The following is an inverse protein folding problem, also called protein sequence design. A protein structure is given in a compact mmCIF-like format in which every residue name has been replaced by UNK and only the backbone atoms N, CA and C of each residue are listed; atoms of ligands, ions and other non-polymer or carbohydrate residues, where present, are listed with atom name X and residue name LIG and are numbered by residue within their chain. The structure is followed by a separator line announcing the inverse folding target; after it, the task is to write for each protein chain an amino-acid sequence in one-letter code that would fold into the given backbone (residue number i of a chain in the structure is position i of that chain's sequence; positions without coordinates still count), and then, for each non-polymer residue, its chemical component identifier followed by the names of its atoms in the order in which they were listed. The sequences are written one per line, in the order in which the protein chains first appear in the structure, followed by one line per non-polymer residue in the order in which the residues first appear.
data_IF_515230022071
#
_entry.id   IF_515230022071
#
_cell.length_a   1.000
_cell.length_b   1.000
_cell.length_c   1.000
_cell.angle_alpha   90.00
_cell.angle_beta   90.00
_cell.angle_gamma   90.00
#
_symmetry.space_group_name_H-M   'P 1'
#
loop_
_entity.id
_entity.type
_entity.pdbx_description
1 polymer ?
#
# COMPACT_ATOMS: atom_id res chain seq x y z
N UNK A 1 15.33 20.35 -2.06
CA UNK A 1 14.13 19.93 -1.59
C UNK A 1 13.41 19.73 -2.87
N UNK A 2 11.92 18.64 -3.20
CA UNK A 2 11.46 18.75 -3.84
C UNK A 2 10.36 20.34 -4.35
N UNK A 3 10.14 20.29 -5.40
CA UNK A 3 9.25 20.94 -5.28
C UNK A 3 8.03 20.23 -5.43
N UNK A 4 7.03 20.83 -4.72
CA UNK A 4 5.86 20.09 -4.70
C UNK A 4 4.73 20.95 -5.32
N UNK A 5 4.88 22.38 -5.41
CA UNK A 5 4.12 23.06 -6.47
C UNK A 5 4.28 22.80 -7.85
N UNK A 6 5.40 22.47 -8.55
CA UNK A 6 5.10 21.79 -9.78
C UNK A 6 4.84 19.90 -9.78
N UNK A 7 4.70 19.55 -8.25
CA UNK A 7 4.08 18.12 -8.40
C UNK A 7 2.48 17.92 -8.33
N UNK A 8 2.63 19.11 -7.43
CA UNK A 8 1.01 19.23 -7.89
C UNK A 8 0.34 20.34 -8.85
N UNK A 9 0.97 20.93 -9.93
CA UNK A 9 0.60 21.08 -11.15
C UNK A 9 0.67 20.05 -12.30
N UNK A 10 1.83 18.96 -12.27
CA UNK A 10 1.56 17.94 -12.92
C UNK A 10 0.35 16.96 -12.48
N UNK A 11 -0.09 16.83 -11.53
CA UNK A 11 -1.22 16.01 -10.98
C UNK A 11 -2.51 17.05 -11.61
N UNK A 12 -2.40 18.27 -11.51
CA UNK A 12 -3.77 18.88 -11.97
C UNK A 12 -3.51 18.54 -13.65
N UNK A 13 -2.51 18.68 -14.34
CA UNK A 13 -2.51 18.63 -15.78
C UNK A 13 -2.81 17.30 -16.38
N UNK A 14 -2.24 16.27 -15.73
CA UNK A 14 -2.61 15.01 -16.33
C UNK A 14 -3.45 14.12 -15.75
N UNK A 15 -3.91 13.89 -14.20
CA UNK A 15 -4.62 13.70 -13.63
C UNK A 15 -6.42 13.41 -14.12
N UNK A 16 -6.59 12.38 -13.88
CA UNK A 16 -8.24 11.89 -14.31
C UNK A 16 -9.14 13.09 -13.00
N UNK A 17 -10.46 12.65 -13.12
CA UNK A 17 -11.34 13.42 -12.60
C UNK A 17 -11.01 12.76 -11.02
N UNK A 18 -10.73 11.28 -10.95
CA UNK A 18 -10.51 10.94 -9.45
C UNK A 18 -9.22 10.97 -8.67
N UNK A 19 -8.10 11.30 -9.75
CA UNK A 19 -6.64 11.62 -8.82
C UNK A 19 -6.40 13.21 -8.44
N UNK A 20 -7.64 13.99 -9.48
CA UNK A 20 -7.63 15.69 -8.71
C UNK A 20 -8.07 15.55 -7.62
N UNK A 21 -9.20 14.73 -7.60
CA UNK A 21 -9.68 14.52 -6.01
C UNK A 21 -8.82 13.77 -4.61
N UNK A 22 -8.14 13.02 -5.35
CA UNK A 22 -7.16 12.14 -4.43
C UNK A 22 -6.23 13.43 -3.80
N UNK A 23 -5.53 14.54 -4.73
CA UNK A 23 -5.08 15.29 -4.74
C UNK A 23 -5.41 16.21 -3.70
N UNK A 24 -6.70 16.80 -3.58
CA UNK A 24 -7.42 17.93 -3.44
C UNK A 24 -7.89 17.06 -1.98
N UNK A 25 -8.28 16.28 -1.72
CA UNK A 25 -8.12 15.22 -0.32
C UNK A 25 -6.60 15.84 0.50
N UNK A 26 -5.63 14.88 -0.17
CA UNK A 26 -4.16 14.57 0.43
C UNK A 26 -4.05 16.52 0.56
N UNK A 27 -4.02 17.49 0.09
CA UNK A 27 -3.65 18.40 0.27
C UNK A 27 -4.45 19.66 1.24
N UNK A 28 -5.93 19.25 1.24
CA UNK A 28 -6.76 20.11 2.24
C UNK A 28 -8.03 19.69 2.94
N UNK A 29 -7.66 17.98 2.76
CA UNK A 29 -8.66 17.20 3.31
C UNK A 29 -9.89 17.07 2.78
N UNK A 30 -10.52 17.98 1.48
CA UNK A 30 -11.78 18.03 0.51
C UNK A 30 -12.70 17.51 0.72
N UNK A 31 -13.32 16.86 0.96
CA UNK A 31 -14.13 15.53 0.50
C UNK A 31 -14.47 15.38 -0.82
N UNK A 32 -14.24 14.15 -1.95
CA UNK A 32 -14.50 14.45 -3.16
C UNK A 32 -15.85 14.37 -2.87
N UNK A 33 -16.50 14.66 -4.47
CA UNK A 33 -18.23 14.39 -4.39
C UNK A 33 -18.12 13.14 -4.89
N UNK A 34 -19.32 12.61 -4.26
CA UNK A 34 -20.25 11.34 -4.40
C UNK A 34 -20.10 10.66 -6.37
N UNK A 35 -19.96 11.42 -6.89
CA UNK A 35 -19.65 10.93 -8.26
C UNK A 35 -18.82 10.62 -8.87
N UNK A 36 -17.33 10.83 -7.59
CA UNK A 36 -16.24 10.72 -8.28
C UNK A 36 -15.83 9.32 -7.18
N UNK A 37 -16.59 9.52 -5.86
CA UNK A 37 -16.51 8.32 -4.89
C UNK A 37 -16.83 6.72 -5.92
N UNK A 38 -18.00 7.04 -6.67
CA UNK A 38 -19.10 6.16 -7.26
C UNK A 38 -18.25 5.53 -8.36
N UNK A 39 -17.13 6.49 -9.00
CA UNK A 39 -16.34 6.07 -9.96
C UNK A 39 -14.98 5.43 -9.53
N UNK A 40 -14.59 5.46 -8.67
CA UNK A 40 -13.29 4.77 -7.59
C UNK A 40 -14.18 3.66 -7.11
N UNK A 41 -14.70 3.53 -6.38
CA UNK A 41 -15.68 2.27 -6.39
C UNK A 41 -16.02 1.04 -7.25
N UNK A 42 -15.79 1.62 -8.71
CA UNK A 42 -16.68 1.07 -9.99
C UNK A 42 -15.59 -0.18 -9.76
N UNK A 43 -16.65 -1.21 -10.37
CA UNK A 43 -15.72 -2.70 -10.75
C UNK A 43 -15.96 -3.66 -9.06
N UNK A 44 -16.17 -3.14 -8.25
CA UNK A 44 -16.46 -4.24 -6.94
C UNK A 44 -17.20 -4.85 -7.10
N UNK A 45 -16.96 -6.32 -5.85
CA UNK A 45 -17.51 -7.44 -6.47
C UNK A 45 -18.92 -7.80 -5.39
N UNK A 46 -20.07 -8.22 -5.79
CA UNK A 46 -21.05 -8.23 -4.37
C UNK A 46 -20.36 -8.74 -3.14
N UNK A 47 -19.49 -9.74 -2.85
CA UNK A 47 -19.09 -10.13 -1.88
C UNK A 47 -17.85 -8.99 -1.40
N UNK A 48 -17.60 -8.48 -1.90
CA UNK A 48 -16.79 -7.67 -1.57
C UNK A 48 -15.20 -8.26 -2.72
N UNK A 49 -14.31 -7.24 -2.00
CA UNK A 49 -12.89 -7.70 -3.08
C UNK A 49 -13.09 -6.59 -4.67
N UNK A 50 -12.16 -6.54 -5.23
CA UNK A 50 -12.27 -5.68 -7.12
C UNK A 50 -11.24 -7.19 -7.45
N UNK A 51 -11.93 -7.49 -8.76
CA UNK A 51 -11.31 -8.22 -9.85
C UNK A 51 -9.70 -7.96 -9.83
N UNK A 52 -9.10 -8.55 -10.68
CA UNK A 52 -7.61 -8.54 -11.38
C UNK A 52 -7.68 -8.03 -12.53
N UNK A 53 -9.22 -8.53 -13.71
CA UNK A 53 -8.95 -7.99 -14.72
C UNK A 53 -10.61 -7.08 -14.72
N UNK A 54 -11.10 -6.31 -15.01
CA UNK A 54 -12.61 -5.58 -15.40
C UNK A 54 -13.50 -6.51 -15.62
N UNK A 55 -13.51 -7.79 -16.34
CA UNK A 55 -14.18 -8.69 -17.25
C UNK A 55 -14.01 -9.74 -16.24
N UNK A 56 -13.06 -10.09 -14.95
CA UNK A 56 -13.39 -10.84 -14.16
C UNK A 56 -14.37 -10.99 -13.24
N UNK A 57 -15.31 -12.39 -12.43
CA UNK A 57 -16.10 -12.15 -12.03
C UNK A 57 -14.81 -12.90 -10.61
N UNK A 58 -13.85 -12.88 -10.71
CA UNK A 58 -12.70 -13.45 -8.85
C UNK A 58 -12.38 -12.18 -8.40
N UNK A 59 -12.28 -12.01 -7.48
CA UNK A 59 -11.96 -11.00 -6.73
C UNK A 59 -9.97 -11.37 -6.63
N UNK A 60 -9.43 -10.21 -6.85
CA UNK A 60 -7.93 -10.62 -6.63
C UNK A 60 -7.90 -9.68 -4.98
N UNK A 61 -6.48 -10.39 -4.33
CA UNK A 61 -5.77 -9.72 -3.23
C UNK A 61 -4.93 -8.88 -3.80
N UNK A 62 -4.27 -8.54 -4.49
CA UNK A 62 -3.19 -7.23 -5.36
C UNK A 62 -4.36 -6.42 -5.78
N UNK A 63 -5.53 -6.56 -6.51
CA UNK A 63 -6.05 -5.92 -7.02
C UNK A 63 -6.67 -4.70 -6.25
N UNK A 64 -7.52 -5.66 -4.88
CA UNK A 64 -8.21 -4.92 -3.76
C UNK A 64 -7.03 -4.28 -3.06
N UNK A 65 -6.12 -4.63 -2.53
CA UNK A 65 -5.30 -3.97 -2.24
C UNK A 65 -4.54 -2.60 -2.59
N UNK A 66 -4.89 -2.61 -4.31
CA UNK A 66 -4.37 -1.34 -4.80
C UNK A 66 -5.90 -0.29 -4.76
N UNK A 67 -7.06 -0.58 -5.11
CA UNK A 67 -7.73 0.15 -4.56
C UNK A 67 -8.06 0.19 -3.39
N UNK A 68 -7.95 -0.10 -2.40
CA UNK A 68 -7.80 0.16 -1.03
C UNK A 68 -6.89 1.44 -1.09
N UNK A 69 -6.07 1.76 -1.63
CA UNK A 69 -5.21 2.49 -1.67
C UNK A 69 -5.71 3.89 -2.63
N UNK A 70 -6.85 4.04 -3.47
CA UNK A 70 -7.22 5.02 -3.77
C UNK A 70 -8.22 5.20 -3.13
N UNK A 71 -9.00 4.85 -2.50
CA UNK A 71 -9.94 4.99 -1.75
C UNK A 71 -9.70 5.73 -0.19
N UNK A 72 -8.59 5.27 -0.10
CA UNK A 72 -7.64 5.73 1.44
C UNK A 72 -7.11 7.18 0.94
N UNK A 73 -6.58 7.75 -0.22
CA UNK A 73 -6.38 9.01 -0.88
C UNK A 73 -7.64 9.93 -0.95
N UNK A 74 -8.82 9.11 -0.91
CA UNK A 74 -10.29 9.60 -0.90
C UNK A 74 -10.96 10.27 0.26
N UNK A 75 -10.54 9.25 1.57
CA UNK A 75 -11.34 9.41 2.82
C UNK A 75 -12.07 8.42 2.82
N UNK A 76 -12.11 7.38 1.74
CA UNK A 76 -13.30 6.42 1.43
C UNK A 76 -13.11 5.54 2.44
N UNK A 77 -11.87 5.14 2.85
CA UNK A 77 -12.26 3.89 3.91
C UNK A 77 -13.42 3.46 4.41
N UNK A 78 -14.01 4.22 4.79
CA UNK A 78 -15.42 4.47 5.87
C UNK A 78 -16.59 4.00 4.71
N UNK A 79 -16.48 3.63 3.27
CA UNK A 79 -17.80 3.59 2.82
C UNK A 79 -17.69 2.44 2.39
N UNK A 80 -19.47 1.53 2.53
CA UNK A 80 -19.61 0.20 2.17
C UNK A 80 -18.59 -0.53 1.13
N UNK A 81 -17.90 -0.03 0.10
CA UNK A 81 -17.34 -0.73 -0.66
C UNK A 81 -16.47 -1.38 0.10
N UNK A 82 -15.53 0.05 0.40
CA UNK A 82 -14.24 -0.08 1.43
C UNK A 82 -13.99 -1.08 2.53
N UNK A 83 -15.36 -1.09 3.05
CA UNK A 83 -15.39 -1.71 4.02
C UNK A 83 -15.84 -3.44 3.88
N UNK A 84 -16.63 -3.26 2.89
CA UNK A 84 -17.18 -4.94 2.03
C UNK A 84 -15.53 -5.59 1.49
N UNK A 85 -14.39 -4.70 0.80
CA UNK A 85 -13.39 -5.04 0.59
C UNK A 85 -12.34 -5.70 1.52
N UNK A 86 -12.19 -4.85 2.63
CA UNK A 86 -11.43 -5.29 4.23
C UNK A 86 -12.09 -6.49 4.42
N UNK A 87 -13.19 -6.70 4.78
CA UNK A 87 -14.08 -7.62 5.26
C UNK A 87 -14.12 -8.96 4.18
N UNK A 88 -13.76 -8.66 3.16
CA UNK A 88 -13.47 -9.50 1.89
C UNK A 88 -11.70 -10.23 2.22
N UNK A 89 -10.81 -9.62 2.48
CA UNK A 89 -9.75 -9.52 2.71
C UNK A 89 -9.22 -10.35 4.22
N UNK A 90 -9.79 -10.01 5.15
CA UNK A 90 -10.23 -10.71 6.47
C UNK A 90 -10.68 -12.03 6.25
N UNK A 91 -11.45 -12.51 5.47
CA UNK A 91 -11.65 -14.25 5.47
C UNK A 91 -11.12 -14.76 3.95
N UNK A 92 -9.95 -14.42 3.64
CA UNK A 92 -9.45 -14.81 2.63
C UNK A 92 -7.94 -15.59 3.34
N UNK A 93 -8.07 -14.97 4.56
CA UNK A 93 -6.85 -15.34 5.34
C UNK A 93 -6.54 -16.79 5.10
N UNK A 94 -5.49 -17.67 4.94
CA UNK A 94 -5.68 -19.15 4.97
C UNK A 94 -5.22 -18.87 6.39
N UNK A 95 -5.50 -20.62 6.92
CA UNK A 95 -5.36 -20.68 8.47
C UNK A 95 -3.98 -20.43 9.11
N UNK A 96 -2.93 -20.53 8.11
CA UNK A 96 -1.57 -20.23 8.56
C UNK A 96 -1.09 -18.92 8.61
N UNK A 97 -2.12 -17.71 8.23
CA UNK A 97 -1.68 -16.50 8.25
C UNK A 97 -1.22 -15.62 7.32
N UNK A 98 -1.32 -16.74 6.26
CA UNK A 98 -1.14 -16.18 4.95
C UNK A 98 -2.46 -15.91 4.06
N UNK A 99 -1.92 -15.16 2.82
CA UNK A 99 -2.71 -14.75 1.39
C UNK A 99 -1.59 -15.39 0.07
N UNK A 100 -3.24 -15.98 -1.17
CA UNK A 100 -2.83 -15.62 -2.00
C UNK A 100 -3.94 -15.95 -3.03
N UNK A 101 -3.72 -15.31 -4.33
CA UNK A 101 -4.86 -15.28 -5.06
C UNK A 101 -5.09 -16.77 -5.54
N UNK A 102 -6.11 -16.40 -6.03
CA UNK A 102 -7.43 -17.60 -6.39
C UNK A 102 -6.55 -18.40 -7.50
N UNK A 103 -6.01 -19.50 -7.44
CA UNK A 103 -5.26 -20.74 -8.63
C UNK A 103 -6.15 -20.20 -10.11
N UNK A 104 -7.42 -19.77 -10.21
CA UNK A 104 -8.31 -19.58 -11.19
C UNK A 104 -7.04 -18.57 -11.86
N UNK A 105 -6.76 -17.46 -11.21
CA UNK A 105 -6.35 -16.62 -11.67
C UNK A 105 -4.71 -16.44 -12.42
N UNK A 106 -3.84 -17.55 -12.03
CA UNK A 106 -2.51 -18.21 -12.59
C UNK A 106 -2.60 -18.07 -13.92
N UNK A 107 -3.45 -18.02 -14.80
CA UNK A 107 -3.33 -17.83 -16.45
C UNK A 107 -3.14 -16.47 -16.48
N UNK A 108 -3.09 -15.37 -15.95
CA UNK A 108 -3.12 -14.03 -16.13
C UNK A 108 -2.56 -13.18 -14.95
N UNK A 109 -1.99 -13.71 -13.76
CA UNK A 109 -1.22 -13.52 -12.82
C UNK A 109 -0.37 -12.71 -13.26
N UNK A 110 0.65 -11.67 -12.54
CA UNK A 110 1.75 -11.32 -12.55
C UNK A 110 2.56 -12.12 -11.86
N UNK A 111 4.14 -11.99 -11.70
CA UNK A 111 4.96 -12.22 -10.78
C UNK A 111 4.49 -12.32 -9.82
N UNK A 112 4.57 -11.32 -9.11
CA UNK A 112 3.88 -10.62 -7.50
C UNK A 112 2.46 -11.03 -6.78
N UNK A 113 1.71 -11.94 -7.53
CA UNK A 113 0.76 -12.27 -7.20
C UNK A 113 0.20 -13.36 -8.08
N UNK A 114 1.27 -14.62 -8.39
CA UNK A 114 0.90 -15.69 -8.85
C UNK A 114 0.81 -16.90 -7.84
N UNK A 115 -0.26 -17.23 -7.88
CA UNK A 115 -1.03 -18.47 -6.82
C UNK A 115 0.26 -19.50 -6.96
N UNK A 116 0.39 -19.87 -5.28
CA UNK A 116 1.57 -21.08 -5.08
C UNK A 116 2.84 -20.98 -5.24
N UNK A 117 3.01 -19.72 -5.91
CA UNK A 117 4.46 -18.75 -5.25
C UNK A 117 4.79 -18.23 -4.19
N UNK A 118 6.20 -18.97 -3.76
CA UNK A 118 6.47 -18.38 -2.22
C UNK A 118 6.81 -17.12 -2.00
N UNK A 119 7.18 -16.21 -3.00
CA UNK A 119 7.89 -14.43 -3.11
C UNK A 119 6.11 -13.92 -3.14
N UNK A 120 5.32 -14.58 -4.04
CA UNK A 120 3.61 -13.90 -4.16
C UNK A 120 3.30 -14.16 -3.01
N UNK A 121 3.50 -15.33 -2.06
CA UNK A 121 2.91 -15.62 -0.96
C UNK A 121 3.30 -14.82 0.06
N UNK A 122 4.25 -14.45 0.22
CA UNK A 122 4.93 -13.44 1.33
C UNK A 122 4.07 -11.88 1.04
N UNK A 123 4.85 -11.77 -0.13
CA UNK A 123 4.08 -10.23 -0.64
C UNK A 123 2.66 -10.24 -0.22
N UNK A 124 1.65 -11.07 -0.89
CA UNK A 124 0.24 -10.96 -0.34
C UNK A 124 -0.09 -11.07 0.22
N UNK A 125 1.00 -11.55 1.28
CA UNK A 125 0.23 -11.48 2.87
C UNK A 125 1.13 -10.08 3.79
N UNK A 126 1.83 -9.96 3.05
CA UNK A 126 2.17 -8.56 4.09
C UNK A 126 0.91 -7.37 2.94
N UNK A 127 0.82 -7.30 1.86
CA UNK A 127 0.08 -6.52 1.63
C UNK A 127 -1.48 -6.61 1.82
N UNK A 128 -2.06 -7.62 2.49
CA UNK A 128 -3.10 -7.28 2.31
C UNK A 128 -3.00 -7.50 4.03
N UNK A 129 -2.40 -7.94 5.13
CA UNK A 129 -2.37 -7.44 6.21
C UNK A 129 -2.09 -5.97 6.48
N UNK A 130 -1.35 -5.57 5.85
CA UNK A 130 -0.96 -4.05 5.82
C UNK A 130 -2.51 -2.98 5.67
N UNK A 131 -3.32 -3.13 4.73
CA UNK A 131 -4.07 -2.69 4.39
C UNK A 131 -5.36 -3.18 5.39
N UNK A 132 -5.79 -4.22 6.40
CA UNK A 132 -5.99 -5.18 7.19
C UNK A 132 -5.64 -3.88 8.58
N UNK A 133 -4.53 -3.90 8.84
CA UNK A 133 -3.61 -2.43 9.94
C UNK A 133 -4.32 -1.29 9.77
N UNK A 134 -4.13 -0.40 8.89
CA UNK A 134 -4.10 0.53 8.53
C UNK A 134 -5.57 1.02 8.67
N UNK A 135 -6.36 0.31 8.31
CA UNK A 135 -7.22 0.82 7.78
C UNK A 135 -8.69 -0.03 9.36
N UNK A 136 -8.63 -0.31 10.35
CA UNK A 136 -8.99 -0.50 11.22
C UNK A 136 -9.52 0.92 12.25
N UNK A 137 -10.80 1.24 12.02
CA UNK A 137 -11.42 2.00 13.16
C UNK A 137 -10.57 2.00 14.60
N UNK A 138 -9.87 3.31 15.24
CA UNK A 138 -9.87 2.83 16.53
C UNK A 138 -10.43 2.28 17.32
N UNK A 139 -10.20 1.13 18.43
CA UNK A 139 -10.73 0.88 19.48
C UNK A 139 -11.83 1.49 20.01
N UNK A 140 -12.97 0.92 20.19
CA UNK A 140 -14.20 2.04 20.94
C UNK A 140 -13.62 2.09 22.53
N UNK A 141 -12.83 1.54 23.41
CA UNK A 141 -11.90 2.02 24.44
C UNK A 141 -10.56 1.15 24.15
N UNK A 142 -9.59 1.52 25.28
CA UNK A 142 -8.27 1.38 25.45
C UNK A 142 -8.40 -0.26 25.66
N UNK A 143 -9.04 -1.11 26.53
CA UNK A 143 -8.75 -2.17 26.69
C UNK A 143 -9.19 -3.20 25.66
N UNK A 144 -9.93 -2.80 24.14
CA UNK A 144 -10.58 -3.65 22.77
C UNK A 144 -9.51 -3.54 22.04
N UNK A 145 -9.13 -4.75 21.36
CA UNK A 145 -8.28 -4.62 20.17
C UNK A 145 -9.22 -3.99 18.99
N UNK A 146 -8.50 -3.84 17.97
CA UNK A 146 -8.83 -3.58 16.71
C UNK A 146 -9.40 -4.53 15.78
N UNK A 147 -10.40 -3.91 15.14
CA UNK A 147 -11.06 -4.90 13.88
C UNK A 147 -10.28 -5.65 13.43
N UNK A 148 -10.28 -7.17 13.11
CA UNK A 148 -8.87 -7.75 12.07
C UNK A 148 -7.67 -8.06 13.10
N UNK A 149 -7.30 -7.59 14.69
CA UNK A 149 -6.10 -7.26 14.97
C UNK A 149 -5.77 -9.04 14.97
N UNK A 150 -6.61 -9.88 15.21
CA UNK A 150 -6.13 -11.54 15.24
C UNK A 150 -5.61 -12.09 13.69
N UNK A 151 -6.00 -11.79 12.40
CA UNK A 151 -5.91 -12.02 10.89
C UNK A 151 -4.25 -10.89 11.15
N UNK A 152 -4.71 -10.01 11.45
CA UNK A 152 -3.15 -8.84 11.62
C UNK A 152 -1.90 -9.78 12.70
N UNK A 153 -2.16 -10.24 13.71
CA UNK A 153 -1.00 -10.85 14.29
C UNK A 153 -0.60 -12.03 13.74
N UNK A 154 -1.81 -12.85 13.45
CA UNK A 154 -1.09 -14.05 12.50
C UNK A 154 0.10 -13.90 11.56
N UNK A 155 -0.85 -12.70 10.56
CA UNK A 155 0.16 -12.43 9.33
C UNK A 155 1.42 -11.95 10.14
N UNK A 156 1.87 -11.14 11.06
CA UNK A 156 3.18 -10.52 11.17
C UNK A 156 3.61 -12.03 11.79
N UNK A 157 3.24 -13.26 12.29
CA UNK A 157 4.22 -14.16 12.82
C UNK A 157 4.64 -14.74 11.29
N UNK A 158 3.51 -15.20 10.69
CA UNK A 158 3.74 -15.82 9.51
C UNK A 158 4.98 -15.25 8.57
N UNK A 159 4.92 -13.71 8.64
CA UNK A 159 5.69 -13.09 7.75
C UNK A 159 7.10 -12.87 8.45
N UNK A 160 7.47 -12.62 10.40
CA UNK A 160 8.42 -13.51 11.00
C UNK A 160 9.31 -14.62 10.66
N UNK A 161 8.31 -15.61 10.15
CA UNK A 161 8.58 -16.69 10.75
C UNK A 161 10.00 -16.79 8.88
N UNK A 162 9.31 -15.92 7.80
CA UNK A 162 10.01 -16.35 6.61
C UNK A 162 11.22 -15.40 7.03
N UNK A 163 11.60 -14.16 7.78
CA UNK A 163 13.09 -13.62 7.81
C UNK A 163 13.72 -14.43 7.73
N UNK A 164 15.23 -14.02 7.33
CA UNK A 164 16.14 -15.17 7.70
C UNK A 164 16.88 -14.15 9.36
N UNK A 165 17.92 -14.72 9.32
CA UNK A 165 18.56 -14.53 10.53
C UNK A 165 19.00 -13.23 10.39
N UNK A 166 19.60 -12.86 9.70
CA UNK A 166 19.94 -11.02 9.27
C UNK A 166 18.55 -9.80 9.00
N UNK A 167 17.11 -10.44 9.31
CA UNK A 167 16.62 -9.89 8.99
C UNK A 167 15.93 -9.43 7.58
N UNK A 168 16.64 -9.80 6.47
CA UNK A 168 16.25 -10.47 5.23
C UNK A 168 14.71 -11.38 4.74
N UNK A 169 13.87 -10.62 4.38
CA UNK A 169 12.67 -11.83 3.54
C UNK A 169 13.59 -12.27 1.90
N UNK A 170 12.62 -13.10 1.92
CA UNK A 170 12.72 -14.13 0.71
C UNK A 170 11.41 -13.46 -0.03
N UNK A 171 11.46 -12.31 -0.84
CA UNK A 171 10.27 -11.89 -1.41
C UNK A 171 10.56 -10.29 -2.22
N UNK A 172 9.86 -9.95 -2.99
CA UNK A 172 9.85 -8.51 -3.71
C UNK A 172 10.47 -8.01 -2.93
N UNK A 173 11.18 -6.51 -3.04
CA UNK A 173 11.22 -5.71 -2.42
C UNK A 173 10.13 -4.96 -1.50
N UNK A 174 8.76 -4.50 -2.24
CA UNK A 174 7.50 -4.30 -1.75
C UNK A 174 7.33 -4.98 -0.40
N UNK A 175 7.59 -6.31 -0.25
CA UNK A 175 6.98 -7.33 0.87
C UNK A 175 8.44 -6.73 1.72
N UNK A 176 9.28 -6.11 2.18
CA UNK A 176 10.38 -5.35 3.33
C UNK A 176 9.58 -4.08 3.67
N UNK A 177 9.22 -3.19 3.25
CA UNK A 177 8.80 -2.26 3.42
C UNK A 177 7.57 -2.37 3.90
N UNK A 178 6.36 -3.09 3.00
CA UNK A 178 4.55 -3.18 4.06
C UNK A 178 5.39 -4.07 5.49
N UNK A 179 6.01 -5.64 5.10
CA UNK A 179 6.27 -6.09 6.05
C UNK A 179 7.05 -5.06 7.74
N UNK A 180 7.86 -4.18 6.75
CA UNK A 180 8.53 -3.25 8.31
C UNK A 180 7.46 -2.50 8.51
N UNK A 181 6.54 -1.82 8.13
CA UNK A 181 5.38 -1.32 8.59
C UNK A 181 4.31 -2.37 9.14
N UNK A 182 3.87 -3.13 8.81
CA UNK A 182 3.17 -4.36 9.28
C UNK A 182 3.76 -4.89 10.96
N UNK A 183 5.00 -4.81 11.40
CA UNK A 183 5.70 -5.01 12.21
C UNK A 183 5.76 -4.12 12.95
N UNK A 184 6.40 -2.94 12.22
CA UNK A 184 6.14 -1.60 13.32
C UNK A 184 4.82 -1.38 14.11
N UNK A 185 3.84 -1.62 13.33
CA UNK A 185 2.09 -1.61 13.75
C UNK A 185 1.80 -2.05 15.00
N UNK A 186 2.62 -3.73 14.65
CA UNK A 186 2.45 -4.35 15.88
C UNK A 186 3.13 -4.48 16.86
N UNK A 187 4.00 -3.61 16.99
CA UNK A 187 5.12 -3.17 17.98
C UNK A 187 6.49 -4.46 18.14
N UNK A 188 6.93 -4.90 16.79
CA UNK A 188 7.66 -5.66 16.96
C UNK A 188 8.56 -4.95 15.95
N UNK A 189 9.16 -3.87 17.06
CA UNK A 189 10.54 -3.18 16.79
C UNK A 189 11.77 -3.34 16.51
N UNK A 190 12.32 -4.63 16.99
CA UNK A 190 13.28 -5.27 16.83
C UNK A 190 13.62 -6.03 15.27
N UNK A 191 12.70 -6.75 14.71
CA UNK A 191 12.69 -7.05 13.73
C UNK A 191 12.39 -6.07 12.49
N UNK A 192 11.15 -5.64 12.73
CA UNK A 192 11.21 -3.97 11.72
C UNK A 192 12.43 -3.17 11.93
N UNK A 193 12.90 -2.80 12.67
CA UNK A 193 14.47 -2.27 12.70
C UNK A 193 15.44 -3.21 12.04
N UNK A 194 15.35 -4.06 11.89
CA UNK A 194 16.51 -5.39 10.85
C UNK A 194 16.27 -4.68 9.38
N UNK A 195 15.10 -4.60 9.19
CA UNK A 195 14.55 -4.33 7.86
C UNK A 195 14.75 -2.97 7.62
N UNK A 196 14.58 -1.93 8.42
CA UNK A 196 15.03 -0.57 7.76
C UNK A 196 16.18 -0.75 7.52
N UNK A 197 17.39 -1.19 8.18
CA UNK A 197 18.79 -1.50 7.54
C UNK A 197 19.07 -1.84 6.32
N UNK A 198 18.53 -2.81 5.86
CA UNK A 198 18.46 -3.27 4.53
C UNK A 198 17.19 -2.30 3.88
N UNK A 199 16.26 -1.78 3.83
CA UNK A 199 15.91 -0.74 3.03
C UNK A 199 16.68 0.74 2.62
N UNK A 200 17.34 1.11 3.88
CA UNK A 200 18.02 2.08 3.74
C UNK A 200 19.29 1.90 3.36
N UNK A 201 20.13 0.86 3.16
CA UNK A 201 20.86 0.50 2.02
C UNK A 201 20.75 0.14 0.56
N UNK A 202 19.34 -0.10 0.49
CA UNK A 202 18.63 0.05 -1.12
C UNK A 202 18.37 1.54 -1.44
N UNK A 203 17.67 2.12 -0.49
CA UNK A 203 16.94 3.51 -1.26
C UNK A 203 17.81 4.54 -1.86
N UNK A 204 19.38 4.26 -1.90
CA UNK A 204 20.00 4.82 -3.02
C UNK A 204 19.53 4.53 -4.00
N UNK A 205 19.70 3.49 -4.59
CA UNK A 205 19.50 2.92 -5.96
C UNK A 205 17.97 2.05 -6.34
N UNK A 206 17.10 2.38 -5.13
CA UNK A 206 15.39 2.42 -5.54
C UNK A 206 14.79 2.98 -6.70
N UNK A 207 13.67 2.34 -7.67
CA UNK A 207 12.85 3.42 -8.65
C UNK A 207 12.32 4.58 -7.35
N UNK A 208 11.95 5.80 -7.71
CA UNK A 208 11.21 7.24 -7.74
C UNK A 208 9.59 6.22 -6.99
N UNK A 209 8.90 5.36 -8.11
CA UNK A 209 7.92 4.90 -7.43
C UNK A 209 7.88 3.92 -6.01
N UNK A 210 9.18 2.92 -5.67
CA UNK A 210 9.04 2.06 -5.13
C UNK A 210 9.81 3.15 -4.02
N UNK A 211 10.05 4.14 -4.40
CA UNK A 211 10.88 4.86 -2.63
C UNK A 211 9.62 5.78 -1.91
N UNK A 212 8.58 6.27 -3.30
CA UNK A 212 7.16 6.73 -2.85
C UNK A 212 7.08 5.96 -1.97
N UNK A 213 6.46 4.77 -2.24
CA UNK A 213 5.81 3.82 -2.11
C UNK A 213 5.94 2.96 -0.32
N UNK A 214 6.98 2.95 -0.24
CA UNK A 214 7.69 2.39 1.04
C UNK A 214 8.25 3.88 1.79
N UNK A 215 7.95 5.02 1.22
CA UNK A 215 8.07 6.30 2.30
C UNK A 215 6.44 6.27 3.07
N UNK A 216 5.49 6.19 1.85
CA UNK A 216 4.37 7.00 2.48
C UNK A 216 3.54 5.57 3.12
N UNK A 217 4.04 4.29 3.11
CA UNK A 217 3.55 3.28 3.76
C UNK A 217 3.94 3.28 4.72
N UNK A 218 5.58 3.42 5.36
CA UNK A 218 6.01 4.10 6.62
C UNK A 218 4.87 5.01 7.73
N UNK A 219 5.08 6.11 7.00
CA UNK A 219 4.45 7.57 7.59
C UNK A 219 3.27 7.03 7.80
N UNK A 220 2.22 6.12 6.88
CA UNK A 220 0.81 5.85 7.66
C UNK A 220 0.99 4.52 8.93
N UNK A 221 1.81 4.25 8.84
CA UNK A 221 2.14 3.17 10.51
C UNK A 221 2.76 4.42 11.45
N UNK A 222 2.68 5.39 11.45
CA UNK A 222 2.89 6.29 12.35
C UNK A 222 4.61 6.42 12.63
N UNK A 223 5.43 6.00 11.41
CA UNK A 223 7.03 5.84 12.06
C UNK A 223 7.71 7.49 11.44
N UNK A 224 8.17 8.42 12.58
CA UNK A 224 8.68 9.44 12.43
C UNK A 224 8.97 9.74 11.37
N UNK A 225 8.71 11.32 11.03
CA UNK A 225 9.39 11.78 9.55
C UNK A 225 10.91 11.94 9.63
N UNK A 226 11.88 11.81 10.94
CA UNK A 226 13.02 12.12 11.15
C UNK A 226 14.03 10.81 11.08
N UNK A 227 12.93 9.61 11.40
CA UNK A 227 13.42 8.73 10.77
C UNK A 227 14.30 8.49 10.07
N UNK A 228 15.81 7.92 10.16
CA UNK A 228 16.69 7.68 8.75
C UNK A 228 16.53 6.77 7.89
N UNK A 229 15.40 6.21 7.85
CA UNK A 229 15.55 5.63 6.58
C UNK A 229 14.52 6.43 5.94
N UNK A 230 13.12 7.00 6.64
CA UNK A 230 12.09 8.09 5.77
C UNK A 230 12.63 9.36 5.35
N UNK A 231 14.39 9.64 6.20
CA UNK A 231 15.24 10.89 5.59
C UNK A 231 15.80 10.51 4.35
N UNK A 232 16.29 9.15 4.23
CA UNK A 232 17.39 9.31 2.81
C UNK A 232 16.32 8.25 1.82
N UNK A 233 14.64 7.83 2.35
CA UNK A 233 13.78 7.93 1.53
C UNK A 233 13.19 9.63 0.73
N UNK A 234 13.30 10.55 1.59
CA UNK A 234 13.16 12.03 0.94
C UNK A 234 14.21 12.56 0.12
N UNK A 235 15.43 12.27 0.80
CA UNK A 235 16.38 12.55 -0.24
C UNK A 235 16.24 12.17 -2.00
N UNK A 236 16.04 10.52 -1.75
CA UNK A 236 16.08 10.03 -2.94
C UNK A 236 14.80 10.53 -3.97
N UNK A 237 13.58 10.63 -3.19
CA UNK A 237 12.97 11.34 -4.28
C UNK A 237 12.97 13.04 -4.60
N UNK A 238 13.68 13.57 -3.90
CA UNK A 238 13.99 14.79 -3.93
C UNK A 238 15.27 15.01 -5.00
N UNK A 239 16.16 13.70 -5.34
CA UNK A 239 16.91 13.44 -6.29
C UNK A 239 16.38 12.84 -7.52
N UNK A 240 15.31 12.29 -7.46
CA UNK A 240 14.49 11.68 -8.78
C UNK A 240 12.73 12.38 -9.37
N UNK A 241 13.02 13.51 -8.50
CA UNK A 241 11.67 14.27 -9.06
C UNK A 241 12.29 14.78 -10.51
N UNK A 242 11.41 14.81 -11.42
CA UNK A 242 11.57 15.59 -12.82
C UNK A 242 11.68 16.62 -13.13
N UNK A 243 12.03 17.37 -13.84
CA UNK A 243 11.64 18.88 -14.27
C UNK A 243 10.41 19.47 -14.32
N UNK A 244 9.38 18.46 -14.93
CA UNK A 244 7.86 18.79 -15.26
C UNK A 244 7.40 18.55 -13.24
N UNK A 245 8.16 18.35 -12.47
CA UNK A 245 7.71 17.82 -11.34
C UNK A 245 6.96 16.68 -10.67
N UNK A 246 7.10 15.75 -12.12
CA UNK A 246 6.37 14.42 -11.74
C UNK A 246 7.49 13.11 -11.73
N UNK A 247 6.98 11.78 -10.71
CA UNK A 247 7.75 11.24 -10.49
C UNK A 247 7.74 9.96 -11.56
N UNK A 248 8.76 9.25 -11.92
CA UNK A 248 8.81 8.16 -12.97
C UNK A 248 7.92 7.03 -12.54
N UNK A 249 6.83 5.98 -12.66
CA UNK A 249 6.62 4.89 -12.73
C UNK A 249 7.15 3.73 -13.06
N UNK A 250 6.97 2.32 -12.60
CA UNK A 250 8.19 0.92 -13.12
C UNK A 250 6.95 0.62 -14.10
N UNK A 251 5.60 1.12 -13.69
CA UNK A 251 4.34 0.65 -14.65
C UNK A 251 4.37 1.53 -16.22
N UNK A 252 5.08 2.69 -16.04
CA UNK A 252 5.40 3.29 -17.36
C UNK A 252 4.28 4.41 -16.76
N UNK A 253 4.61 5.33 -18.35
CA UNK A 253 4.39 6.71 -18.16
C UNK A 253 2.69 7.24 -18.10
N UNK A 254 1.92 5.88 -17.94
CA UNK A 254 -0.20 6.38 -17.92
C UNK A 254 0.43 6.35 -16.07
N UNK A 255 1.30 6.03 -15.08
CA UNK A 255 0.86 5.65 -13.93
C UNK A 255 1.77 6.70 -13.33
N UNK A 256 2.81 8.08 -13.85
CA UNK A 256 3.00 8.62 -13.22
C UNK A 256 2.32 9.28 -12.26
N UNK A 257 1.06 9.85 -12.53
CA UNK A 257 0.20 10.08 -11.72
C UNK A 257 0.00 9.90 -10.52
N UNK A 258 0.25 8.20 -10.64
CA UNK A 258 -0.44 7.47 -9.39
C UNK A 258 1.16 7.89 -8.73
N UNK A 259 2.34 7.54 -9.24
CA UNK A 259 3.07 7.66 -8.19
C UNK A 259 3.96 8.87 -8.23
N UNK A 260 3.26 10.38 -8.58
CA UNK A 260 3.23 11.42 -7.81
C UNK A 260 2.33 11.95 -6.85
N UNK A 261 1.15 11.52 -6.73
CA UNK A 261 0.65 10.99 -5.83
C UNK A 261 0.86 10.57 -4.39
N UNK A 262 1.49 9.33 -4.40
CA UNK A 262 1.73 8.45 -3.61
C UNK A 262 3.34 9.61 -3.22
N UNK A 263 4.34 10.03 -3.90
CA UNK A 263 5.48 10.76 -3.73
C UNK A 263 5.03 12.13 -3.11
N UNK A 264 4.04 12.68 -3.25
CA UNK A 264 3.28 14.28 -2.56
C UNK A 264 2.98 13.23 -1.05
N UNK A 265 1.73 12.16 -0.80
CA UNK A 265 1.77 11.49 0.50
C UNK A 265 3.13 10.97 0.93
N UNK A 266 4.06 11.21 0.83
CA UNK A 266 5.19 10.43 1.16
C UNK A 266 6.03 11.94 2.10
N UNK A 267 5.85 12.92 1.89
CA UNK A 267 6.13 14.13 2.18
C UNK A 267 5.79 14.49 3.06
N UNK A 268 4.10 14.58 2.76
CA UNK A 268 3.26 15.02 4.79
C UNK A 268 3.02 13.60 5.73
#
# INVERSE_FOLDING_TARGET
MADLDAAIGYVVAHGDSVDRARLSFLRSGTTPNVEVLEKAEFGDLPDGGFPALSSSAVPSVDATCFRLSELADLNAMHRPVARAAIAWLARCQYPEGYWQEDESLAAVAPPWAMPGDPEATVYQTVNAAYWLAVSAPPPPAYDQQPEYHQQVAMAGEAFKSTLNQNGAWPSYLAAGWLGCALLFHLGSYYESAQIQVILAERVPDMSPADTASLAASLRRVGMNAEDWLLQSARQRLTNTQRHDGAWASDDGPAFDVHTTLTAIRAFQ
#
